data_IF_678397001469
#
_entry.id   IF_678397001469
#
_cell.length_a   1.000
_cell.length_b   1.000
_cell.length_c   1.000
_cell.angle_alpha   90.00
_cell.angle_beta   90.00
_cell.angle_gamma   90.00
#
_symmetry.space_group_name_H-M   'P 1'
#
loop_
_entity.id
_entity.type
_entity.pdbx_description
1 polymer ?
#
# COMPACT_ATOMS: atom_id res chain seq x y z
N UNK A 1 -28.86 -20.35 -11.93
CA UNK A 1 -27.94 -19.05 -11.08
C UNK A 1 -28.61 -17.92 -10.53
N UNK A 2 -28.99 -17.71 -9.48
CA UNK A 2 -28.90 -15.96 -8.58
C UNK A 2 -28.40 -15.12 -8.78
N UNK A 3 -28.77 -13.95 -9.68
CA UNK A 3 -27.72 -12.78 -9.34
C UNK A 3 -27.19 -12.61 -8.62
N UNK A 4 -25.70 -12.16 -7.73
CA UNK A 4 -25.64 -11.79 -6.56
C UNK A 4 -25.99 -10.27 -6.67
N UNK A 5 -26.51 -9.91 -5.05
CA UNK A 5 -26.74 -8.80 -4.39
C UNK A 5 -25.27 -8.25 -3.93
N UNK A 6 -25.05 -7.03 -4.50
CA UNK A 6 -24.42 -6.28 -4.46
C UNK A 6 -23.65 -5.96 -2.75
N UNK A 7 -22.53 -6.31 -2.40
CA UNK A 7 -22.20 -6.22 -0.84
C UNK A 7 -20.63 -5.70 -0.69
N UNK A 8 -20.75 -5.06 0.29
CA UNK A 8 -18.88 -4.36 0.28
C UNK A 8 -19.10 -4.84 2.25
N UNK A 9 -17.03 -5.55 2.05
CA UNK A 9 -16.74 -6.18 2.82
C UNK A 9 -15.98 -5.55 3.93
N UNK A 10 -15.89 -5.40 5.10
CA UNK A 10 -15.23 -4.60 5.68
C UNK A 10 -14.41 -4.98 6.69
N UNK A 11 -13.04 -4.97 7.67
CA UNK A 11 -12.89 -5.70 8.53
C UNK A 11 -12.07 -4.24 9.08
N UNK A 12 -12.87 -3.88 11.15
CA UNK A 12 -12.74 -2.70 11.28
C UNK A 12 -11.66 -2.89 11.87
N UNK A 13 -10.79 -1.59 12.46
CA UNK A 13 -9.18 -1.54 12.70
C UNK A 13 -9.58 -1.48 14.57
N UNK A 14 -10.40 -0.67 15.07
CA UNK A 14 -10.62 -1.22 16.52
C UNK A 14 -11.99 -0.88 16.99
N UNK A 15 -12.46 -1.53 17.78
CA UNK A 15 -13.54 -1.47 18.60
C UNK A 15 -12.71 -1.29 20.15
N UNK A 16 -13.83 0.50 20.70
CA UNK A 16 -13.46 -0.21 21.96
C UNK A 16 -12.39 0.07 22.88
N UNK A 17 -10.95 0.54 22.74
CA UNK A 17 -9.84 0.56 22.62
C UNK A 17 -8.99 -0.88 22.78
N UNK A 18 -9.74 -1.57 21.71
CA UNK A 18 -8.84 -2.75 21.75
C UNK A 18 -8.75 -3.37 20.10
N UNK A 19 -8.06 -3.63 19.65
CA UNK A 19 -7.59 -4.36 18.39
C UNK A 19 -8.84 -5.39 17.84
N UNK A 20 -9.61 -5.22 17.09
CA UNK A 20 -10.57 -5.88 16.27
C UNK A 20 -10.34 -6.76 15.32
N UNK A 21 -10.77 -7.73 15.13
CA UNK A 21 -10.53 -8.77 13.94
C UNK A 21 -11.99 -9.27 12.93
N UNK A 22 -13.59 -8.54 13.43
CA UNK A 22 -14.51 -9.04 13.21
C UNK A 22 -14.89 -8.69 11.39
N UNK A 23 -15.30 -9.08 10.81
CA UNK A 23 -15.91 -9.01 9.40
C UNK A 23 -17.12 -8.19 9.84
N UNK A 24 -17.42 -7.39 9.03
CA UNK A 24 -18.29 -6.45 8.52
C UNK A 24 -19.12 -6.98 7.46
N UNK A 25 -20.40 -6.91 7.06
CA UNK A 25 -20.77 -7.11 5.35
C UNK A 25 -21.88 -5.78 5.85
N UNK A 26 -21.87 -4.61 4.10
CA UNK A 26 -22.74 -4.18 3.94
C UNK A 26 -23.66 -4.22 2.76
N UNK A 27 -25.00 -4.29 2.96
CA UNK A 27 -25.86 -5.07 1.68
C UNK A 27 -25.98 -3.68 0.75
N UNK A 28 -25.27 -3.27 0.18
CA UNK A 28 -26.09 -1.60 -0.55
C UNK A 28 -27.11 -1.40 -1.12
N UNK A 29 -27.50 -2.72 -1.50
CA UNK A 29 -29.36 -2.39 -1.58
C UNK A 29 -30.32 -2.02 -0.69
N UNK A 30 -30.06 -2.64 0.45
CA UNK A 30 -31.15 -1.94 1.87
C UNK A 30 -30.19 -1.30 2.83
N UNK A 31 -28.68 -1.18 2.73
CA UNK A 31 -27.75 -0.27 3.22
C UNK A 31 -27.92 -0.79 4.96
N UNK A 32 -27.78 -2.21 4.92
CA UNK A 32 -27.69 -2.32 6.44
C UNK A 32 -26.64 -3.20 6.81
N UNK A 33 -25.66 -2.80 7.45
CA UNK A 33 -24.80 -3.62 8.53
C UNK A 33 -25.22 -5.01 9.11
N UNK A 34 -24.62 -6.04 8.46
CA UNK A 34 -24.11 -7.56 9.14
C UNK A 34 -22.82 -8.18 9.81
N UNK A 35 -22.95 -8.19 10.50
CA UNK A 35 -21.47 -9.02 11.19
C UNK A 35 -21.58 -10.11 10.64
N UNK A 36 -20.49 -10.78 9.96
CA UNK A 36 -20.33 -11.70 9.42
C UNK A 36 -19.60 -12.46 10.86
N UNK A 37 -20.15 -14.03 10.92
CA UNK A 37 -19.80 -15.47 12.12
C UNK A 37 -18.81 -16.28 10.75
N UNK A 38 -17.86 -15.78 10.90
CA UNK A 38 -16.93 -16.05 10.07
C UNK A 38 -16.55 -17.53 10.43
N UNK A 39 -16.35 -18.86 9.60
CA UNK A 39 -15.86 -19.90 9.52
C UNK A 39 -14.10 -20.23 9.77
N UNK A 40 -13.62 -21.23 10.43
CA UNK A 40 -12.37 -21.15 9.87
C UNK A 40 -11.09 -20.73 11.29
N UNK A 41 -10.08 -20.45 10.81
CA UNK A 41 -9.01 -19.55 12.12
C UNK A 41 -9.02 -18.32 11.58
N UNK A 42 -9.55 -17.61 12.41
CA UNK A 42 -9.81 -15.90 11.79
C UNK A 42 -7.84 -15.02 11.77
N UNK A 43 -7.66 -14.11 10.92
CA UNK A 43 -6.89 -13.23 11.07
C UNK A 43 -6.62 -12.70 12.65
N UNK A 44 -5.68 -12.66 13.47
CA UNK A 44 -5.01 -11.60 14.71
C UNK A 44 -5.64 -10.54 14.18
N UNK A 45 -6.48 -10.13 15.54
CA UNK A 45 -7.16 -8.69 16.05
C UNK A 45 -5.99 -7.54 15.30
N UNK A 46 -6.17 -6.51 14.69
CA UNK A 46 -5.45 -5.77 13.93
C UNK A 46 -5.47 -4.07 13.49
N UNK A 47 -5.19 -3.51 13.57
CA UNK A 47 -5.33 -2.22 12.85
C UNK A 47 -3.85 -1.83 12.10
N UNK A 48 -4.46 -0.78 10.90
CA UNK A 48 -3.42 -0.01 10.01
C UNK A 48 -3.01 -0.99 8.86
N UNK A 49 -4.14 -2.46 8.76
CA UNK A 49 -3.65 -3.93 7.78
C UNK A 49 -3.97 -2.78 6.18
N UNK A 50 -3.69 -3.92 5.48
CA UNK A 50 -4.73 -3.47 4.13
C UNK A 50 -5.42 -4.97 4.02
N UNK A 51 -6.75 -4.36 3.51
CA UNK A 51 -7.40 -5.71 3.17
C UNK A 51 -7.95 -5.75 1.59
N UNK A 52 -7.16 -6.11 0.25
CA UNK A 52 -7.59 -6.34 -0.62
C UNK A 52 -7.93 -7.43 -1.38
N UNK A 53 -9.46 -7.00 -2.07
CA UNK A 53 -10.02 -8.20 -3.19
C UNK A 53 -9.41 -8.57 -4.66
N UNK A 54 -9.18 -9.96 -4.38
CA UNK A 54 -9.41 -10.71 -5.90
C UNK A 54 -10.15 -11.54 -6.24
N UNK A 55 -10.78 -11.39 -7.00
CA UNK A 55 -11.99 -12.12 -7.31
C UNK A 55 -13.47 -12.06 -6.19
N UNK A 56 -13.49 -13.28 -5.45
CA UNK A 56 -14.00 -13.79 -3.96
C UNK A 56 -13.23 -13.63 -3.03
N UNK A 57 -11.74 -13.53 -3.21
CA UNK A 57 -10.97 -14.03 -2.04
C UNK A 57 -10.25 -11.88 -1.71
N UNK A 58 -10.81 -11.88 -0.21
CA UNK A 58 -10.13 -10.89 0.49
C UNK A 58 -9.05 -11.32 1.23
N UNK A 59 -7.79 -10.57 0.96
CA UNK A 59 -6.47 -10.87 0.90
C UNK A 59 -6.03 -10.05 2.21
N UNK A 60 -5.55 -10.00 3.52
CA UNK A 60 -5.70 -8.97 4.46
C UNK A 60 -3.90 -9.36 4.93
N UNK A 61 -3.15 -8.46 4.57
CA UNK A 61 -1.60 -8.43 4.72
C UNK A 61 -1.26 -7.12 5.58
N UNK A 62 -0.45 -7.38 6.35
CA UNK A 62 0.23 -6.23 7.56
C UNK A 62 -0.61 -5.77 8.83
N UNK A 63 -0.35 -4.18 8.90
CA UNK A 63 -1.36 -4.29 10.65
C UNK A 63 -0.22 -4.36 11.68
N UNK A 64 -0.54 -3.65 12.49
CA UNK A 64 -0.11 -3.74 14.20
C UNK A 64 -1.39 -4.50 14.75
N UNK A 65 -0.64 -5.02 15.91
CA UNK A 65 -1.71 -5.95 16.79
C UNK A 65 -0.64 -6.00 18.05
N UNK A 66 -1.51 -6.89 19.03
CA UNK A 66 -0.44 -6.81 20.23
C UNK A 66 -0.31 -8.85 20.28
N UNK A 67 0.81 -9.37 21.05
CA UNK A 67 1.21 -10.21 21.42
C UNK A 67 0.22 -11.35 22.15
N UNK A 68 -0.16 -10.75 23.11
CA UNK A 68 -1.10 -10.99 24.24
C UNK A 68 -2.18 -10.97 24.02
N UNK A 69 -2.76 -10.18 23.67
CA UNK A 69 -4.40 -10.27 22.94
C UNK A 69 -4.88 -9.23 22.31
N UNK A 70 -6.05 -8.50 22.15
CA UNK A 70 -7.06 -7.40 21.30
C UNK A 70 -6.54 -6.60 22.07
N UNK A 71 -5.78 -6.17 23.06
CA UNK A 71 -6.16 -4.74 23.85
C UNK A 71 -4.45 -4.12 23.44
N UNK A 72 -4.15 -2.81 23.45
CA UNK A 72 -3.25 -2.50 23.41
C UNK A 72 -2.14 -2.27 24.89
N UNK A 73 -0.66 -3.06 24.39
CA UNK A 73 0.14 -3.24 25.18
C UNK A 73 1.43 -2.84 25.09
N UNK A 74 2.74 -2.45 25.50
CA UNK A 74 4.00 -3.09 24.97
C UNK A 74 4.88 -4.31 24.42
N UNK A 75 4.13 -4.69 23.89
CA UNK A 75 4.25 -5.71 23.27
C UNK A 75 3.52 -5.97 21.83
N UNK A 76 3.67 -4.79 21.33
CA UNK A 76 3.35 -5.15 19.38
C UNK A 76 4.02 -6.00 18.69
N UNK A 77 3.32 -6.58 18.19
CA UNK A 77 4.00 -7.06 16.67
C UNK A 77 3.33 -6.88 15.40
N UNK A 78 4.14 -7.06 14.48
CA UNK A 78 3.71 -6.84 13.24
C UNK A 78 3.71 -7.91 12.08
N UNK A 79 2.07 -8.31 11.66
CA UNK A 79 2.08 -9.48 10.77
C UNK A 79 2.38 -9.03 9.52
N UNK A 80 3.15 -10.10 9.00
CA UNK A 80 4.00 -10.28 7.69
C UNK A 80 3.68 -11.66 7.19
N UNK A 81 2.51 -12.27 7.13
CA UNK A 81 2.11 -13.27 6.95
C UNK A 81 0.45 -12.82 6.28
N UNK A 82 -0.07 -13.35 5.60
CA UNK A 82 -1.22 -13.02 4.62
C UNK A 82 -1.88 -14.12 5.00
N UNK A 83 -3.52 -13.54 5.15
CA UNK A 83 -4.28 -13.96 5.60
C UNK A 83 -5.58 -13.81 4.07
N UNK A 84 -6.13 -15.25 4.28
CA UNK A 84 -7.42 -14.97 3.12
C UNK A 84 -9.04 -15.06 3.81
N UNK A 85 -9.81 -14.40 3.16
CA UNK A 85 -11.08 -14.80 3.82
C UNK A 85 -12.03 -14.80 2.26
N UNK A 86 -12.69 -16.28 2.00
CA UNK A 86 -13.42 -16.31 1.04
C UNK A 86 -14.94 -15.81 1.47
N UNK A 87 -15.06 -14.86 0.71
CA UNK A 87 -16.64 -14.05 0.47
C UNK A 87 -17.21 -14.92 0.28
N UNK A 88 -17.52 -15.49 -0.07
CA UNK A 88 -18.71 -16.97 -0.90
C UNK A 88 -19.06 -17.91 0.37
N UNK A 89 -18.11 -18.53 1.07
CA UNK A 89 -18.51 -19.12 2.12
C UNK A 89 -17.81 -18.40 3.52
N UNK A 90 -17.45 -17.19 3.49
CA UNK A 90 -17.56 -16.95 4.77
C UNK A 90 -16.46 -16.72 5.67
N UNK A 91 -15.46 -17.72 5.11
CA UNK A 91 -14.80 -18.86 5.66
C UNK A 91 -13.28 -18.21 5.59
N UNK A 92 -12.30 -18.15 6.60
CA UNK A 92 -10.95 -18.33 6.51
C UNK A 92 -10.12 -19.35 6.20
N UNK A 93 -9.35 -18.73 5.30
CA UNK A 93 -8.41 -20.00 4.25
C UNK A 93 -7.41 -20.72 5.20
N UNK A 94 -7.14 -21.93 4.91
CA UNK A 94 -5.52 -22.53 5.63
C UNK A 94 -4.40 -21.75 4.61
N UNK A 95 -3.30 -21.56 4.51
CA UNK A 95 -2.82 -21.01 4.11
C UNK A 95 -1.35 -21.62 4.12
N UNK A 96 -0.77 -22.04 2.79
CA UNK A 96 0.34 -22.99 3.24
C UNK A 96 1.59 -21.98 3.65
N UNK A 97 2.62 -22.75 3.60
CA UNK A 97 3.60 -22.09 4.05
C UNK A 97 4.74 -20.97 2.96
N UNK A 98 4.86 -19.54 3.50
CA UNK A 98 5.61 -18.65 2.44
C UNK A 98 6.82 -18.44 3.05
N UNK A 99 8.14 -18.92 2.60
CA UNK A 99 9.42 -19.15 3.15
C UNK A 99 9.77 -17.65 2.97
N UNK A 100 9.45 -17.08 1.79
CA UNK A 100 10.08 -15.63 1.67
C UNK A 100 8.98 -14.60 1.99
N UNK A 101 9.12 -13.65 2.66
CA UNK A 101 7.99 -12.80 2.96
C UNK A 101 8.40 -11.25 3.32
N UNK A 102 7.50 -9.91 2.82
CA UNK A 102 7.91 -9.00 3.03
C UNK A 102 8.39 -8.78 4.77
N UNK A 103 8.88 -7.80 5.10
CA UNK A 103 8.76 -7.51 6.55
C UNK A 103 7.32 -7.20 7.08
N UNK A 104 7.05 -7.08 8.54
CA UNK A 104 6.11 -6.74 9.12
C UNK A 104 5.79 -5.09 9.30
N UNK A 105 4.45 -4.49 8.60
CA UNK A 105 4.46 -3.54 8.64
C UNK A 105 2.88 -2.65 8.54
N UNK A 106 3.13 -1.41 9.01
CA UNK A 106 1.47 -0.71 9.21
C UNK A 106 1.33 0.45 8.21
N UNK A 107 0.20 0.58 8.15
CA UNK A 107 0.18 1.80 7.21
C UNK A 107 1.00 1.83 5.98
N UNK A 108 0.73 0.50 5.07
CA UNK A 108 1.57 0.53 4.05
C UNK A 108 0.58 0.86 2.46
N UNK A 109 0.45 0.82 1.27
CA UNK A 109 -0.45 0.96 0.46
C UNK A 109 -0.74 -0.14 -0.22
N UNK A 110 -1.76 -1.04 -0.48
CA UNK A 110 -2.42 -2.22 -1.43
C UNK A 110 -2.71 -2.36 -2.12
N UNK A 111 -2.82 -2.69 -3.40
CA UNK A 111 -3.65 -3.20 -4.87
C UNK A 111 -3.09 -4.31 -5.45
N UNK A 112 -4.46 -4.84 -6.23
CA UNK A 112 -4.29 -5.66 -6.75
C UNK A 112 -4.35 -5.27 -8.38
N UNK A 113 -3.73 -6.19 -9.06
CA UNK A 113 -3.20 -6.13 -10.60
C UNK A 113 -3.24 -7.29 -10.99
N UNK A 114 -3.89 -7.30 -12.12
CA UNK A 114 -3.58 -8.45 -12.60
C UNK A 114 -3.56 -9.73 -12.32
N UNK A 115 -4.35 -9.77 -11.27
CA UNK A 115 -5.04 -11.41 -10.38
C UNK A 115 -3.71 -11.43 -9.02
N UNK A 116 -2.89 -10.23 -9.35
CA UNK A 116 -1.69 -10.18 -8.41
C UNK A 116 -2.12 -9.06 -7.19
N UNK A 117 -1.29 -9.53 -5.73
CA UNK A 117 -1.56 -8.06 -5.10
C UNK A 117 0.03 -7.86 -4.59
N UNK A 118 -0.08 -6.67 -4.90
CA UNK A 118 0.85 -5.65 -4.29
C UNK A 118 0.85 -4.92 -3.18
N UNK A 119 2.11 -4.34 -2.90
CA UNK A 119 2.15 -3.72 -1.42
C UNK A 119 3.63 -3.00 -1.42
N UNK A 120 3.25 -1.76 -1.20
CA UNK A 120 4.56 -0.70 -0.96
C UNK A 120 4.63 -0.13 -0.09
N UNK A 121 5.70 0.16 0.66
CA UNK A 121 6.14 1.07 1.62
C UNK A 121 5.69 0.46 2.97
N UNK A 122 5.30 1.52 4.20
CA UNK A 122 4.77 1.23 5.19
C UNK A 122 6.03 1.50 6.46
N UNK A 123 5.50 1.09 7.75
CA UNK A 123 6.45 1.33 8.66
C UNK A 123 6.36 0.66 10.07
N UNK A 124 7.27 0.01 10.88
CA UNK A 124 7.35 -0.93 11.81
C UNK A 124 8.45 -0.50 12.57
N UNK A 125 7.36 0.07 13.81
CA UNK A 125 8.07 0.48 15.01
C UNK A 125 8.87 -0.12 15.49
N UNK A 126 8.96 -1.31 15.75
CA UNK A 126 10.04 -2.05 16.63
C UNK A 126 11.42 -2.39 15.74
N UNK A 127 11.23 -1.92 14.36
CA UNK A 127 12.66 -1.92 13.99
C UNK A 127 12.99 -0.08 13.21
N UNK A 128 12.27 0.49 13.79
CA UNK A 128 12.47 1.83 13.46
C UNK A 128 12.47 2.04 12.64
N UNK A 129 11.84 1.64 11.70
CA UNK A 129 12.18 1.08 9.59
C UNK A 129 10.71 1.37 9.22
N UNK A 130 10.65 2.90 8.35
CA UNK A 130 10.28 3.32 6.80
C UNK A 130 10.29 2.41 5.45
N UNK A 131 9.29 2.14 5.12
CA UNK A 131 9.69 0.99 3.90
C UNK A 131 9.30 1.65 2.63
N UNK A 132 10.10 1.83 1.49
CA UNK A 132 9.56 1.73 0.02
C UNK A 132 9.95 0.84 -1.04
N UNK A 133 9.98 -0.58 -0.52
CA UNK A 133 10.02 -1.51 -1.31
C UNK A 133 8.63 -1.93 -1.99
N UNK A 134 8.36 -2.55 -3.05
CA UNK A 134 7.38 -3.28 -3.91
C UNK A 134 7.69 -4.85 -3.70
N UNK A 135 6.43 -5.10 -2.88
CA UNK A 135 6.22 -6.79 -2.77
C UNK A 135 5.11 -7.14 -3.96
N UNK A 136 5.60 -8.14 -4.63
CA UNK A 136 4.21 -8.48 -5.13
C UNK A 136 3.70 -10.22 -4.99
N UNK A 137 2.91 -10.38 -4.37
CA UNK A 137 2.13 -11.44 -3.77
C UNK A 137 1.90 -12.49 -5.48
N UNK A 138 1.69 -13.61 -5.73
CA UNK A 138 1.03 -14.47 -6.22
C UNK A 138 0.11 -15.52 -5.81
N UNK A 139 -1.37 -14.98 -6.11
CA UNK A 139 -2.20 -16.30 -4.96
C UNK A 139 -2.51 -17.49 -5.78
N UNK A 140 -1.81 -18.01 -6.87
CA UNK A 140 -1.77 -19.13 -7.29
C UNK A 140 -1.06 -20.01 -6.79
N UNK A 141 0.66 -19.73 -7.18
CA UNK A 141 1.72 -20.14 -6.70
C UNK A 141 1.91 -19.62 -4.61
N UNK A 142 1.18 -18.65 -4.53
CA UNK A 142 1.09 -18.77 -2.63
C UNK A 142 2.51 -18.19 -2.58
N UNK A 143 3.29 -17.12 -3.09
CA UNK A 143 4.97 -16.81 -3.03
C UNK A 143 5.19 -15.50 -3.36
N UNK A 144 5.55 -14.52 -2.16
CA UNK A 144 5.64 -13.20 -2.37
C UNK A 144 6.98 -13.24 -3.32
N UNK A 145 7.12 -11.89 -3.97
CA UNK A 145 8.24 -11.55 -5.04
C UNK A 145 9.12 -10.39 -5.02
N UNK A 146 10.08 -9.86 -4.04
CA UNK A 146 9.97 -8.23 -4.35
C UNK A 146 10.80 -7.81 -5.90
N UNK A 147 9.99 -6.83 -5.83
CA UNK A 147 10.11 -6.13 -7.37
C UNK A 147 11.12 -5.05 -7.00
N UNK A 148 11.80 -4.42 -8.04
CA UNK A 148 12.86 -3.71 -8.02
C UNK A 148 12.16 -2.50 -8.96
N UNK A 149 11.20 -1.71 -9.23
CA UNK A 149 10.98 -0.70 -10.40
C UNK A 149 11.68 0.27 -11.18
N UNK A 150 11.93 -0.02 -12.41
CA UNK A 150 12.58 1.40 -13.32
C UNK A 150 12.35 2.42 -12.74
N UNK A 151 13.55 3.64 -12.52
CA UNK A 151 13.30 4.90 -12.63
C UNK A 151 13.24 5.48 -10.87
N UNK A 152 13.33 6.79 -10.82
CA UNK A 152 13.10 7.45 -9.01
C UNK A 152 11.67 7.37 -8.43
N UNK A 153 12.33 6.01 -7.35
CA UNK A 153 10.96 5.70 -6.71
C UNK A 153 10.59 6.53 -5.82
N UNK A 154 9.41 6.79 -4.91
CA UNK A 154 9.47 7.42 -3.49
C UNK A 154 10.44 7.38 -2.52
N UNK A 155 10.45 8.11 -1.40
CA UNK A 155 11.50 7.75 -0.41
C UNK A 155 10.96 6.70 0.47
N UNK A 156 11.33 6.29 1.49
CA UNK A 156 10.75 5.56 2.43
C UNK A 156 9.47 6.48 3.11
N UNK A 157 8.42 5.70 3.03
CA UNK A 157 6.93 6.06 3.87
C UNK A 157 5.81 5.48 4.42
N UNK A 158 5.16 6.02 4.58
CA UNK A 158 3.94 5.44 5.52
C UNK A 158 2.95 5.90 4.72
N UNK A 159 1.14 5.59 5.12
CA UNK A 159 -0.06 6.52 4.94
C UNK A 159 0.15 7.42 3.48
N UNK A 160 0.18 6.81 2.48
CA UNK A 160 0.27 6.99 1.07
C UNK A 160 -1.19 6.98 0.59
N UNK A 161 -1.85 7.56 -0.21
CA UNK A 161 -3.13 7.20 -0.76
C UNK A 161 -2.32 5.74 -2.26
N UNK A 162 -3.24 5.39 -2.72
CA UNK A 162 -2.70 4.62 -3.77
C UNK A 162 -4.11 4.10 -4.24
N UNK A 163 -4.17 4.67 -5.62
CA UNK A 163 -5.30 4.02 -6.72
C UNK A 163 -4.70 3.82 -8.22
N UNK A 164 -5.60 3.02 -8.73
CA UNK A 164 -5.42 2.46 -10.11
C UNK A 164 -6.50 3.12 -10.59
N UNK A 165 -5.41 3.21 -12.36
CA UNK A 165 -5.72 4.15 -13.35
C UNK A 165 -5.85 3.29 -14.64
N UNK A 166 -6.13 2.52 -15.07
CA UNK A 166 -5.86 1.43 -16.10
C UNK A 166 -4.17 0.61 -15.72
N UNK A 167 -3.56 0.21 -16.52
CA UNK A 167 -2.17 0.19 -16.30
C UNK A 167 -1.00 1.07 -15.34
N UNK A 168 -1.68 1.71 -14.64
CA UNK A 168 -1.18 2.80 -14.00
C UNK A 168 -1.68 2.82 -12.84
N UNK A 169 -0.52 2.63 -11.54
CA UNK A 169 -0.81 2.93 -10.12
C UNK A 169 -0.09 4.28 -10.02
N UNK A 170 -1.23 5.22 -9.37
CA UNK A 170 -1.13 6.37 -8.48
C UNK A 170 -0.57 6.46 -7.11
N UNK A 171 0.28 6.86 -6.96
CA UNK A 171 0.88 6.68 -5.67
C UNK A 171 1.06 8.10 -4.78
N UNK A 172 0.06 9.04 -4.17
CA UNK A 172 0.09 10.11 -3.61
C UNK A 172 0.83 10.60 -1.94
N UNK A 173 1.41 11.25 -1.85
CA UNK A 173 2.00 11.77 -0.44
C UNK A 173 2.55 10.92 0.21
N UNK A 174 1.43 10.86 2.02
CA UNK A 174 2.51 9.76 2.70
C UNK A 174 3.63 10.79 3.71
N UNK A 175 3.83 10.32 4.32
CA UNK A 175 4.64 10.79 5.46
C UNK A 175 6.17 9.42 5.46
N UNK A 176 7.43 10.76 5.58
CA UNK A 176 8.89 10.17 6.18
C UNK A 176 9.25 10.70 7.18
N UNK A 177 10.44 10.05 7.61
CA UNK A 177 11.46 10.69 8.58
C UNK A 177 11.25 12.09 8.19
N UNK A 178 11.44 13.01 8.54
CA UNK A 178 12.61 14.51 8.36
C UNK A 178 13.93 13.83 8.33
N UNK A 179 14.93 14.72 7.17
CA UNK A 179 15.96 14.61 7.29
C UNK A 179 17.01 15.34 8.04
N UNK A 180 16.43 16.42 8.94
CA UNK A 180 16.89 17.16 9.86
C UNK A 180 16.76 16.43 10.83
N UNK A 181 18.29 15.94 11.83
CA UNK A 181 18.64 15.17 12.73
C UNK A 181 18.72 16.87 13.91
N UNK A 182 17.20 16.90 14.09
CA UNK A 182 17.48 17.77 15.37
C UNK A 182 15.86 17.54 16.08
N UNK A 183 16.11 17.20 17.52
CA UNK A 183 15.13 16.15 18.55
C UNK A 183 14.53 15.13 18.77
N UNK A 184 15.32 13.94 18.44
CA UNK A 184 14.76 12.96 18.84
C UNK A 184 13.61 12.38 19.07
N UNK A 185 12.79 13.02 18.49
CA UNK A 185 11.21 12.18 18.92
C UNK A 185 10.69 11.26 17.79
N UNK A 186 10.05 10.49 18.07
CA UNK A 186 8.90 9.45 17.05
C UNK A 186 8.31 9.92 16.08
N UNK A 187 8.36 11.66 15.79
CA UNK A 187 7.50 12.27 15.49
C UNK A 187 7.65 13.31 14.64
N UNK A 188 8.87 13.39 14.56
CA UNK A 188 9.65 14.48 13.12
C UNK A 188 9.43 13.29 11.85
N UNK A 189 8.19 14.09 11.40
CA UNK A 189 7.66 13.55 10.00
C UNK A 189 7.19 14.53 9.47
N UNK A 190 8.07 14.29 7.85
CA UNK A 190 7.23 15.08 6.98
C UNK A 190 6.28 14.72 6.13
N UNK A 191 5.53 15.62 6.19
CA UNK A 191 4.39 15.16 5.22
C UNK A 191 4.88 15.66 3.57
N UNK A 192 4.29 14.50 2.46
CA UNK A 192 4.50 14.76 1.26
C UNK A 192 3.64 15.16 0.41
N UNK A 193 3.21 16.25 -0.55
CA UNK A 193 2.34 16.59 -1.79
C UNK A 193 2.91 16.19 -2.78
N UNK A 194 3.72 14.86 -2.95
CA UNK A 194 3.87 14.31 -4.42
C UNK A 194 3.50 13.22 -4.65
N UNK A 195 3.48 13.11 -6.12
CA UNK A 195 2.58 12.17 -6.97
C UNK A 195 4.06 11.27 -7.61
N UNK A 196 3.56 10.05 -7.36
CA UNK A 196 4.32 9.01 -7.97
C UNK A 196 3.68 7.95 -9.16
N UNK A 197 4.26 7.27 -10.30
CA UNK A 197 3.13 6.99 -11.10
C UNK A 197 4.21 5.49 -11.28
N UNK A 198 3.83 4.36 -11.07
CA UNK A 198 4.18 3.14 -11.58
C UNK A 198 3.40 2.39 -12.70
N UNK A 199 3.96 2.57 -13.97
CA UNK A 199 3.79 1.80 -15.08
C UNK A 199 3.65 0.45 -15.14
N UNK A 200 2.77 -0.38 -15.28
CA UNK A 200 3.23 -1.52 -15.70
C UNK A 200 2.69 -2.16 -17.40
N UNK A 201 2.71 -0.73 -18.13
CA UNK A 201 2.61 -0.68 -19.54
C UNK A 201 3.96 -0.05 -20.26
N UNK A 202 4.53 0.58 -20.08
CA UNK A 202 5.28 1.84 -20.12
C UNK A 202 5.35 1.49 -21.78
N UNK A 203 5.11 2.41 -22.27
CA UNK A 203 5.76 2.67 -23.97
C UNK A 203 7.03 2.18 -24.30
N UNK A 204 7.79 2.20 -25.44
CA UNK A 204 8.96 2.00 -25.91
C UNK A 204 9.69 3.58 -25.64
N UNK A 205 8.77 4.56 -25.77
CA UNK A 205 9.27 6.26 -25.77
C UNK A 205 9.45 6.36 -24.20
N UNK A 206 8.90 5.56 -23.12
CA UNK A 206 9.04 6.15 -21.79
C UNK A 206 10.04 4.95 -21.28
N UNK A 207 10.33 3.93 -21.92
CA UNK A 207 11.43 3.26 -21.26
C UNK A 207 12.72 3.64 -22.21
N UNK A 208 12.74 4.40 -23.20
CA UNK A 208 13.69 5.25 -23.81
C UNK A 208 14.35 6.56 -22.78
N UNK A 209 12.95 7.07 -22.62
CA UNK A 209 13.23 8.32 -21.90
C UNK A 209 13.86 7.88 -20.27
N UNK A 210 13.51 6.90 -19.88
CA UNK A 210 14.20 6.21 -18.85
C UNK A 210 15.53 5.94 -18.69
N UNK A 211 15.79 5.71 -19.86
CA UNK A 211 17.21 5.38 -20.17
C UNK A 211 17.84 6.50 -20.56
N UNK A 212 17.30 7.60 -20.95
CA UNK A 212 18.10 8.88 -21.41
C UNK A 212 18.12 9.34 -19.61
N UNK A 213 17.49 9.19 -18.47
CA UNK A 213 17.52 9.61 -17.49
C UNK A 213 18.94 9.33 -16.74
N UNK A 214 18.59 7.69 -16.45
CA UNK A 214 19.55 6.45 -15.78
C UNK A 214 20.67 6.57 -16.26
N UNK A 215 21.25 6.93 -17.91
CA UNK A 215 22.52 6.70 -18.13
C UNK A 215 23.54 8.23 -18.41
N UNK A 216 22.39 9.04 -18.02
CA UNK A 216 22.77 10.68 -17.80
C UNK A 216 23.55 11.23 -19.54
N UNK A 217 22.33 10.41 -20.75
CA UNK A 217 22.34 10.69 -22.03
C UNK A 217 22.28 11.93 -22.49
N UNK A 218 23.30 12.39 -23.44
CA UNK A 218 22.93 13.85 -23.86
C UNK A 218 21.93 13.81 -24.41
N UNK A 219 21.26 15.58 -23.76
CA UNK A 219 19.82 15.25 -24.49
C UNK A 219 19.62 16.37 -25.44
N UNK A 220 20.96 17.36 -25.75
CA UNK A 220 20.86 18.58 -26.93
C UNK A 220 20.39 18.24 -27.96
N UNK A 221 20.73 17.18 -28.95
CA UNK A 221 19.89 16.74 -29.95
C UNK A 221 18.31 16.07 -30.47
N UNK A 222 18.22 16.10 -28.95
CA UNK A 222 16.55 15.63 -28.58
C UNK A 222 15.89 16.99 -29.05
N UNK A 223 14.28 16.24 -30.14
CA UNK A 223 13.22 17.02 -30.21
C UNK A 223 13.05 18.09 -28.80
N UNK A 224 11.91 19.34 -28.92
CA UNK A 224 12.46 19.80 -27.90
C UNK A 224 11.12 19.69 -26.71
N UNK A 225 9.64 18.52 -27.55
CA UNK A 225 8.66 17.97 -26.38
C UNK A 225 9.31 16.84 -26.04
N UNK A 226 10.34 16.16 -26.26
CA UNK A 226 10.85 14.94 -25.63
C UNK A 226 11.48 15.37 -24.35
N UNK A 227 12.56 16.75 -24.36
CA UNK A 227 13.49 17.63 -23.52
C UNK A 227 12.72 17.78 -22.51
N UNK A 228 11.29 18.84 -22.87
CA UNK A 228 10.31 19.04 -22.17
C UNK A 228 9.67 18.16 -21.17
N UNK A 229 9.49 16.24 -21.43
CA UNK A 229 8.90 15.35 -20.90
C UNK A 229 9.78 14.94 -19.92
N UNK A 230 11.12 14.76 -20.20
CA UNK A 230 12.29 14.27 -19.77
C UNK A 230 12.61 15.12 -18.26
N UNK A 231 12.69 16.22 -18.45
CA UNK A 231 12.43 17.58 -17.48
C UNK A 231 11.13 17.11 -16.37
N UNK A 232 10.22 17.47 -16.96
CA UNK A 232 8.87 16.91 -16.26
C UNK A 232 9.04 15.85 -15.63
N UNK A 233 9.44 14.60 -15.98
CA UNK A 233 10.59 13.52 -15.34
C UNK A 233 10.79 13.35 -13.88
N UNK A 234 11.53 14.63 -14.12
CA UNK A 234 13.05 14.68 -13.46
C UNK A 234 12.42 15.75 -11.79
N UNK A 235 12.23 16.70 -12.66
CA UNK A 235 11.32 17.53 -11.47
C UNK A 235 10.55 17.66 -10.16
N UNK A 236 11.09 17.74 -9.36
CA UNK A 236 9.90 17.45 -8.33
C UNK A 236 8.81 17.55 -8.16
N UNK A 237 7.63 16.72 -8.14
CA UNK A 237 6.50 17.30 -7.92
C UNK A 237 5.24 17.57 -6.98
N UNK A 238 6.23 18.58 -6.24
CA UNK A 238 5.82 19.20 -5.38
C UNK A 238 4.58 20.20 -5.78
N UNK A 239 3.38 19.28 -5.34
CA UNK A 239 2.05 20.12 -6.13
C UNK A 239 1.75 21.48 -5.09
N UNK A 240 2.54 21.50 -3.72
CA UNK A 240 2.64 22.94 -2.88
C UNK A 240 3.33 24.07 -4.25
N UNK A 241 2.32 24.57 -4.49
CA UNK A 241 2.91 26.52 -4.98
C UNK A 241 3.14 27.07 -3.20
N UNK A 242 4.26 27.70 -3.05
CA UNK A 242 4.42 28.81 -2.67
C UNK A 242 3.48 29.46 -2.38
N UNK A 243 2.58 30.00 -0.98
CA UNK A 243 1.51 30.93 -1.14
C UNK A 243 2.20 32.11 -0.99
N UNK A 244 2.48 32.71 -1.99
CA UNK A 244 3.46 33.88 -1.90
C UNK A 244 2.19 35.03 -1.63
N UNK A 245 2.36 35.16 0.03
CA UNK A 245 1.64 36.45 1.01
C UNK A 245 2.08 37.35 -0.13
N UNK A 246 0.99 38.09 -0.79
CA UNK A 246 1.53 39.31 -1.51
C UNK A 246 0.79 40.07 -0.18
N UNK A 247 2.04 40.84 0.15
CA UNK A 247 1.65 42.19 1.05
C UNK A 247 2.04 43.30 0.67
N UNK A 248 1.08 43.72 -0.45
CA UNK A 248 1.77 45.61 -0.92
C UNK A 248 1.14 46.32 0.40
#
# INVERSE_FOLDING_TARGET
>A
MTPKEPAMYFMPLTSADCFSNDIHKLDTSTMTWTLICTKGNPARWRDFHSATMLGSHMYVFGGRADRFGPFHSNNEIYCNRIRVFDTRTEAWLDCPPTPVLPEGRRSHSAFGYNGELYIFGGYNARLNRHFHDLWKFNPVSFTWKKIEPKGKGPCPRRRQCCCIVGDKIVLFGGTSPSPEEGLGDEFDLIDHSDLHILDFSPSLKTLCKLAVIQYNLDQSCLPHDIRWELNAMTTNSNISRPIVSSHG
#
